data_IF_312177773532
#
_entry.id   IF_312177773532
#
_cell.length_a   1.000
_cell.length_b   1.000
_cell.length_c   1.000
_cell.angle_alpha   90.00
_cell.angle_beta   90.00
_cell.angle_gamma   90.00
#
_symmetry.space_group_name_H-M   'P 1'
#
loop_
_entity.id
_entity.type
_entity.pdbx_description
1 polymer ?
#
# COMPACT_ATOMS: atom_id res chain seq x y z
N UNK A 1 4.82 11.86 -10.72
CA UNK A 1 4.27 11.36 -9.60
C UNK A 1 3.27 10.90 -9.96
N UNK A 2 2.84 9.70 -9.34
CA UNK A 2 1.95 8.46 -9.47
C UNK A 2 0.88 8.44 -8.47
N UNK A 3 -0.49 8.24 -8.91
CA UNK A 3 -0.76 7.19 -7.63
C UNK A 3 -0.48 5.78 -7.40
N UNK A 4 -0.27 5.47 -6.14
CA UNK A 4 0.09 4.37 -5.30
C UNK A 4 -0.37 3.62 -5.83
N UNK A 5 -1.80 3.21 -6.07
CA UNK A 5 -2.58 2.35 -6.68
C UNK A 5 -3.05 1.80 -7.72
N UNK A 6 -1.72 2.51 -8.50
CA UNK A 6 -1.82 2.58 -10.18
C UNK A 6 -0.81 1.79 -10.32
N UNK A 7 -0.24 1.91 -9.36
CA UNK A 7 1.80 1.10 -9.50
C UNK A 7 1.74 -0.04 -8.60
N UNK A 8 1.57 -0.19 -8.26
CA UNK A 8 1.23 -1.69 -7.45
C UNK A 8 -0.34 -2.40 -7.66
N UNK A 9 0.40 -3.83 -7.56
CA UNK A 9 -0.81 -4.81 -8.11
C UNK A 9 -2.28 -4.91 -7.10
N UNK A 10 -1.79 -4.33 -6.26
CA UNK A 10 -3.17 -4.43 -4.62
C UNK A 10 -2.90 -4.26 -3.53
N UNK A 11 -3.73 -2.97 -3.09
CA UNK A 11 -3.55 -2.51 -1.67
C UNK A 11 -4.88 -3.21 -0.94
N UNK A 12 -4.33 -3.75 0.03
CA UNK A 12 -5.49 -4.27 1.14
C UNK A 12 -5.48 -4.01 2.58
N UNK A 13 -6.87 -3.44 3.34
CA UNK A 13 -7.07 -3.29 4.67
C UNK A 13 -7.42 -4.74 5.37
N UNK A 14 -6.91 -5.03 6.18
CA UNK A 14 -7.30 -6.16 6.81
C UNK A 14 -6.86 -5.69 8.47
N UNK A 15 -7.72 -6.13 9.29
CA UNK A 15 -7.34 -6.36 10.56
C UNK A 15 -6.94 -7.16 11.60
N UNK A 16 -6.46 -6.77 12.48
CA UNK A 16 -5.19 -8.01 13.16
C UNK A 16 -5.69 -7.89 14.63
N UNK A 17 -6.76 -8.27 14.70
CA UNK A 17 -7.63 -8.24 15.87
C UNK A 17 -8.42 -6.93 16.05
N UNK A 18 -9.05 -6.19 17.10
CA UNK A 18 -10.32 -5.47 16.93
C UNK A 18 -9.96 -4.22 17.40
N UNK A 19 -8.58 -4.28 17.68
CA UNK A 19 -7.68 -2.84 17.74
C UNK A 19 -6.71 -2.54 16.84
N UNK A 20 -6.45 -3.36 16.17
CA UNK A 20 -5.24 -2.97 15.15
C UNK A 20 -5.44 -3.02 13.81
N UNK A 21 -5.20 -2.29 13.22
CA UNK A 21 -5.22 -2.34 11.26
C UNK A 21 -4.22 -2.44 10.76
N UNK A 22 -4.43 -2.98 10.12
CA UNK A 22 -3.28 -3.73 8.63
C UNK A 22 -3.47 -3.42 7.53
N UNK A 23 -2.51 -2.68 6.54
CA UNK A 23 -2.34 -2.51 5.50
C UNK A 23 -1.15 -2.86 4.61
N UNK A 24 -1.48 -4.03 3.58
CA UNK A 24 -0.67 -4.78 2.55
C UNK A 24 -0.91 -4.39 1.15
N UNK A 25 0.47 -3.51 0.67
CA UNK A 25 1.12 -3.31 -0.54
C UNK A 25 1.43 -4.30 -1.11
N UNK A 26 0.96 -4.93 -2.15
CA UNK A 26 1.46 -5.90 -3.13
C UNK A 26 2.13 -5.15 -4.32
N UNK A 27 3.34 -5.70 -5.12
CA UNK A 27 3.84 -5.16 -6.00
C UNK A 27 4.39 -6.41 -7.10
N UNK A 28 4.18 -6.18 -8.27
CA UNK A 28 3.91 -7.51 -8.94
C UNK A 28 5.66 -7.91 -9.12
N UNK A 29 6.52 -7.32 -8.87
CA UNK A 29 7.96 -7.58 -8.67
C UNK A 29 8.77 -6.89 -7.89
N UNK A 30 9.70 -7.01 -7.38
CA UNK A 30 10.78 -7.11 -6.48
C UNK A 30 11.50 -5.71 -6.78
N UNK A 31 11.79 -5.04 -7.82
CA UNK A 31 11.96 -3.38 -8.34
C UNK A 31 10.81 -2.36 -7.92
N UNK A 32 9.52 -2.71 -8.29
CA UNK A 32 7.98 -2.17 -7.76
C UNK A 32 8.00 -1.63 -6.55
N UNK A 33 8.45 -3.22 -5.86
CA UNK A 33 8.53 -3.33 -4.06
C UNK A 33 9.19 -2.32 -3.43
N UNK A 34 10.85 -2.48 -4.17
CA UNK A 34 12.04 -1.94 -3.71
C UNK A 34 11.73 -0.27 -3.59
N UNK A 35 11.21 0.41 -4.98
CA UNK A 35 10.62 1.53 -4.93
C UNK A 35 9.54 2.23 -4.17
N UNK A 36 8.51 1.19 -4.07
CA UNK A 36 7.41 1.58 -2.95
C UNK A 36 8.02 1.51 -1.44
N UNK A 37 8.90 0.74 -1.17
CA UNK A 37 9.84 0.92 0.07
C UNK A 37 10.15 2.22 0.31
N UNK A 38 10.76 2.51 -0.48
CA UNK A 38 11.49 4.17 -0.74
C UNK A 38 10.60 5.19 -0.51
N UNK A 39 9.65 4.96 -1.67
CA UNK A 39 8.88 5.91 -1.67
C UNK A 39 7.86 6.41 -0.42
N UNK A 40 7.41 5.47 0.73
CA UNK A 40 6.50 5.64 1.56
C UNK A 40 7.34 5.29 2.21
N UNK A 41 7.65 6.27 3.92
CA UNK A 41 8.35 6.15 5.18
C UNK A 41 7.03 6.07 6.05
N UNK A 42 7.59 5.80 6.94
CA UNK A 42 6.57 5.17 7.87
C UNK A 42 6.13 7.05 8.37
N UNK A 43 6.71 7.71 8.65
CA UNK A 43 6.32 9.00 8.93
C UNK A 43 5.49 9.76 8.11
N UNK A 44 5.58 9.28 6.42
CA UNK A 44 4.40 9.51 5.87
C UNK A 44 3.11 9.08 5.90
N UNK A 45 3.14 7.55 6.15
CA UNK A 45 2.16 7.27 6.30
C UNK A 45 1.40 7.51 7.91
N UNK A 46 1.98 7.80 8.81
CA UNK A 46 1.44 8.54 9.97
C UNK A 46 0.93 9.26 9.72
N UNK A 47 1.71 10.76 9.27
CA UNK A 47 0.84 11.40 8.65
C UNK A 47 -0.39 11.73 7.40
N UNK A 48 -0.75 10.64 6.63
CA UNK A 48 -2.06 10.61 5.97
C UNK A 48 -2.97 10.09 7.13
N UNK A 49 -2.53 9.05 8.01
CA UNK A 49 -3.51 8.50 9.42
C UNK A 49 -3.83 9.30 10.11
N UNK A 50 -2.99 10.06 10.61
CA UNK A 50 -3.15 11.12 11.64
C UNK A 50 -2.74 10.34 12.82
N UNK A 51 -2.16 9.44 12.71
CA UNK A 51 -1.16 8.63 13.66
C UNK A 51 0.12 9.08 14.51
N UNK A 52 0.41 8.36 15.24
CA UNK A 52 1.93 8.56 15.54
C UNK A 52 3.09 7.66 15.33
N UNK A 53 4.29 7.88 14.24
CA UNK A 53 4.75 7.10 13.34
C UNK A 53 5.45 6.15 14.41
N UNK A 54 5.49 6.68 16.04
CA UNK A 54 6.13 5.16 17.03
C UNK A 54 5.21 4.25 16.83
N UNK A 55 3.69 4.04 16.80
CA UNK A 55 2.82 3.33 16.93
C UNK A 55 2.42 2.14 15.39
N UNK A 56 3.42 3.03 14.83
CA UNK A 56 3.44 2.14 13.31
C UNK A 56 4.46 1.05 13.30
N UNK A 57 3.92 -0.10 12.93
CA UNK A 57 5.21 -1.04 12.84
C UNK A 57 4.83 -1.46 11.41
N UNK A 58 6.07 -1.42 10.48
CA UNK A 58 6.69 -1.53 8.98
C UNK A 58 7.33 -3.13 9.07
N UNK A 59 6.86 -3.37 8.10
CA UNK A 59 7.27 -4.48 7.70
C UNK A 59 7.50 -4.92 6.13
N UNK A 60 8.93 -5.33 5.60
CA UNK A 60 9.10 -5.36 4.14
C UNK A 60 9.58 -6.97 4.18
N UNK A 61 8.03 -7.56 3.38
CA UNK A 61 8.65 -8.83 3.27
C UNK A 61 8.66 -9.11 1.52
N UNK A 62 9.71 -9.15 1.82
CA UNK A 62 10.40 -9.55 0.26
C UNK A 62 11.54 -11.21 0.74
N UNK A 63 10.40 -11.70 0.10
CA UNK A 63 10.98 -13.88 -0.16
C UNK A 63 11.26 -14.05 -1.58
N UNK A 64 12.16 -14.56 -1.84
CA UNK A 64 12.76 -15.11 -3.26
C UNK A 64 12.40 -14.82 -4.25
N UNK A 65 11.27 -13.67 -4.72
CA UNK A 65 10.39 -12.75 -5.30
C UNK A 65 9.00 -13.64 -5.73
N UNK A 66 8.75 -14.13 -4.56
CA UNK A 66 7.26 -14.55 -4.62
C UNK A 66 6.52 -14.11 -3.36
N UNK A 67 6.92 -13.30 -2.75
CA UNK A 67 5.95 -12.35 -2.09
C UNK A 67 7.06 -10.94 -2.01
N UNK A 68 6.24 -10.10 -2.14
CA UNK A 68 6.50 -9.10 -2.29
C UNK A 68 5.44 -8.01 -1.80
N UNK A 69 5.57 -7.48 -0.53
CA UNK A 69 4.28 -6.73 0.31
C UNK A 69 5.47 -5.97 1.16
N UNK A 70 4.34 -4.65 1.00
CA UNK A 70 5.17 -3.93 2.11
C UNK A 70 3.71 -3.77 3.15
N UNK A 71 3.89 -3.79 4.07
CA UNK A 71 3.14 -4.00 5.38
C UNK A 71 3.05 -3.06 6.79
N UNK A 72 2.08 -2.12 6.48
CA UNK A 72 1.96 -0.83 7.79
C UNK A 72 0.96 -1.55 8.65
N UNK A 73 1.22 -1.30 9.81
CA UNK A 73 0.33 -2.22 11.07
C UNK A 73 0.54 -0.90 12.21
N UNK A 74 -0.86 -0.48 12.67
CA UNK A 74 -1.19 0.52 13.39
C UNK A 74 -2.52 0.57 14.48
N UNK A 75 -2.78 1.29 15.10
CA UNK A 75 -3.84 1.05 16.33
C UNK A 75 -5.17 1.40 15.43
N UNK A 76 -6.14 0.83 15.35
CA UNK A 76 -7.47 1.50 15.16
C UNK A 76 -7.83 2.86 16.10
N UNK A 77 -8.40 3.77 15.02
CA UNK A 77 -9.34 4.76 15.85
C UNK A 77 -10.53 4.55 16.17
N UNK A 78 -11.18 3.28 15.78
CA UNK A 78 -12.55 3.02 16.42
C UNK A 78 -12.62 1.51 16.28
N UNK A 79 -12.52 1.30 18.11
CA UNK A 79 -12.13 -0.70 17.83
C UNK A 79 -13.44 -1.34 16.30
N UNK A 80 -13.21 -2.69 16.19
CA UNK A 80 -13.62 -3.26 15.24
C UNK A 80 -15.11 -3.44 15.87
N UNK A 81 -16.19 -3.04 15.26
CA UNK A 81 -17.84 -4.00 15.48
C UNK A 81 -17.99 -3.08 16.53
N UNK A 82 -17.87 -1.69 16.93
CA UNK A 82 -18.50 -0.86 17.73
C UNK A 82 -19.17 -0.22 16.93
N UNK A 83 -20.12 0.29 17.81
CA UNK A 83 -21.70 0.65 17.32
C UNK A 83 -21.28 2.15 16.19
N UNK A 84 -20.03 2.52 16.29
CA UNK A 84 -19.09 3.81 15.73
C UNK A 84 -18.35 3.12 14.81
N UNK A 85 -17.92 2.24 14.35
CA UNK A 85 -17.67 1.60 13.40
C UNK A 85 -17.75 1.53 12.23
N UNK A 86 -17.50 2.72 11.24
CA UNK A 86 -17.96 2.72 10.06
C UNK A 86 -16.84 2.20 8.61
N UNK A 87 -16.05 1.30 9.13
CA UNK A 87 -15.58 0.59 8.16
C UNK A 87 -14.66 -0.69 8.91
N UNK A 88 -15.65 -1.38 8.98
CA UNK A 88 -15.29 -2.77 9.91
C UNK A 88 -14.86 -3.72 8.72
N UNK A 89 -14.24 -3.51 7.82
CA UNK A 89 -13.37 -4.38 6.91
C UNK A 89 -12.08 -3.70 6.41
N UNK A 90 -12.02 -2.48 6.75
CA UNK A 90 -10.73 -1.47 6.49
C UNK A 90 -10.38 -1.08 5.37
N UNK A 91 -11.65 -1.47 4.29
CA UNK A 91 -11.31 -1.58 3.10
C UNK A 91 -11.34 0.39 2.54
N UNK A 92 -11.46 1.06 3.38
CA UNK A 92 -11.40 2.56 2.89
C UNK A 92 -10.25 3.06 3.34
N UNK A 93 -9.38 2.57 4.48
CA UNK A 93 -8.44 3.14 5.26
C UNK A 93 -7.26 2.36 3.57
N UNK A 94 -7.05 0.91 3.37
CA UNK A 94 -6.65 1.22 1.77
C UNK A 94 -6.82 2.04 0.49
N UNK A 95 -8.08 2.07 0.26
CA UNK A 95 -8.46 2.88 -0.61
C UNK A 95 -7.69 4.48 -0.47
N UNK A 96 -7.81 4.97 0.63
CA UNK A 96 -7.01 6.34 1.23
C UNK A 96 -5.23 6.09 0.47
N UNK A 97 -4.74 5.11 0.96
CA UNK A 97 -3.29 5.09 0.76
C UNK A 97 -3.22 4.58 -0.78
N UNK A 98 -4.41 3.86 -1.12
CA UNK A 98 -4.20 3.90 -2.64
C UNK A 98 -3.99 4.98 -3.66
N UNK A 99 -4.75 6.45 -3.22
CA UNK A 99 -4.81 7.82 -3.73
C UNK A 99 -3.70 8.42 -2.88
N UNK A 100 -2.78 8.08 -2.95
CA UNK A 100 -1.66 8.95 -2.21
C UNK A 100 -0.26 8.62 -3.53
N UNK A 101 -0.44 10.31 -3.76
CA UNK A 101 0.74 10.52 -4.35
C UNK A 101 2.27 10.35 -4.31
N UNK A 102 2.98 9.41 -5.35
CA UNK A 102 4.29 8.54 -4.60
C UNK A 102 5.28 9.36 -5.79
N UNK A 103 6.50 9.91 -5.75
CA UNK A 103 7.96 9.94 -6.28
C UNK A 103 8.59 8.63 -6.25
N UNK A 104 8.48 8.18 -7.52
CA UNK A 104 9.42 6.69 -7.49
C UNK A 104 10.57 7.02 -8.78
N UNK A 105 10.55 8.21 -8.65
CA UNK A 105 11.49 8.57 -10.20
C UNK A 105 11.56 7.87 -11.28
N UNK A 106 12.59 7.82 -12.03
CA UNK A 106 12.39 6.95 -14.06
C UNK A 106 11.76 5.65 -13.68
N UNK A 107 11.93 5.28 -12.45
CA UNK A 107 10.81 3.95 -12.55
C UNK A 107 9.52 4.15 -13.35
N UNK A 108 8.18 5.34 -12.95
CA UNK A 108 6.93 5.41 -13.42
C UNK A 108 7.36 5.87 -14.71
N UNK A 109 8.42 6.23 -15.36
CA UNK A 109 8.60 6.14 -16.85
C UNK A 109 8.86 5.19 -17.97
N UNK A 110 9.24 4.40 -17.00
CA UNK A 110 9.84 2.66 -17.23
C UNK A 110 8.62 1.96 -17.36
N UNK A 111 7.42 2.46 -16.34
CA UNK A 111 6.27 1.56 -15.81
C UNK A 111 5.15 1.82 -16.87
N UNK A 112 5.26 3.05 -16.94
CA UNK A 112 4.10 3.93 -18.23
C UNK A 112 4.73 2.84 -19.45
N UNK A 113 6.15 3.30 -19.80
CA UNK A 113 6.10 2.39 -21.46
C UNK A 113 6.18 1.07 -20.99
N UNK A 114 6.02 0.09 -20.00
CA UNK A 114 5.89 -1.03 -20.14
C UNK A 114 4.36 -1.47 -20.12
N UNK A 115 3.36 -0.91 -19.48
CA UNK A 115 1.78 -0.93 -19.84
C UNK A 115 1.71 -0.29 -20.65
N UNK A 116 1.66 0.25 -21.55
CA UNK A 116 1.61 0.68 -22.96
C UNK A 116 1.69 -0.54 -23.72
N UNK A 117 2.98 -1.17 -23.63
CA UNK A 117 3.14 -2.30 -24.27
C UNK A 117 2.44 -3.69 -24.44
N UNK A 118 1.52 -3.51 -23.06
CA UNK A 118 0.77 -4.84 -22.51
C UNK A 118 -0.32 -4.53 -23.40
N UNK A 119 -1.07 -3.31 -23.65
CA UNK A 119 -2.29 -3.74 -24.08
C UNK A 119 -2.08 -3.49 -25.68
N UNK A 120 -0.93 -3.03 -26.04
CA UNK A 120 -0.31 -3.34 -27.52
C UNK A 120 -0.17 -5.15 -27.94
N UNK A 121 -0.13 -5.93 -27.07
CA UNK A 121 -0.12 -7.20 -27.21
C UNK A 121 -1.34 -7.99 -26.55
N UNK A 122 -2.21 -7.33 -26.53
CA UNK A 122 -3.76 -8.23 -26.54
C UNK A 122 -4.06 -8.56 -27.41
N UNK A 123 -3.62 -9.90 -28.10
CA UNK A 123 -4.71 -10.90 -29.01
C UNK A 123 -6.19 -11.15 -28.61
N UNK A 124 -6.83 -10.67 -29.14
CA UNK A 124 -8.43 -11.04 -28.82
C UNK A 124 -8.75 -12.20 -28.41
#
# INVERSE_FOLDING_TARGET
>A
MARLGHITSKIRGKNAGPFTLTIDIFSDDADTHHAVCKALSTARVAALYKTDEADIKRFELHTLNVLNVLEFSMPRPTIQGSLTDRDMHASGWAWLLAELDVNIGNFVANWLAASQNYHQSGLD
#
